data_IF_645782607237
#
_entry.id   IF_645782607237
#
_cell.length_a   1.000
_cell.length_b   1.000
_cell.length_c   1.000
_cell.angle_alpha   90.00
_cell.angle_beta   90.00
_cell.angle_gamma   90.00
#
_symmetry.space_group_name_H-M   'P 1'
#
loop_
_entity.id
_entity.type
_entity.pdbx_description
1 polymer ?
#
# COMPACT_ATOMS: atom_id res chain seq x y z
N UNK A 1 -16.13 -12.69 24.50
CA UNK A 1 -14.87 -11.08 24.34
C UNK A 1 -15.87 -10.48 24.24
N UNK A 2 -15.43 -9.11 24.94
CA UNK A 2 -16.24 -7.58 25.29
C UNK A 2 -16.15 -6.96 23.95
N UNK A 3 -16.67 -5.79 23.84
CA UNK A 3 -17.00 -4.57 22.73
C UNK A 3 -15.25 -4.27 22.50
N UNK A 4 -14.55 -3.84 23.50
CA UNK A 4 -13.31 -3.18 23.23
C UNK A 4 -12.14 -4.04 22.35
N UNK A 5 -11.99 -5.53 23.18
CA UNK A 5 -11.49 -6.63 22.37
C UNK A 5 -11.81 -6.32 21.10
N UNK A 6 -12.88 -6.90 20.65
CA UNK A 6 -13.51 -7.05 19.52
C UNK A 6 -12.99 -5.70 18.49
N UNK A 7 -12.49 -4.56 19.09
CA UNK A 7 -12.55 -3.71 18.33
C UNK A 7 -11.15 -3.54 18.06
N UNK A 8 -10.27 -4.15 19.04
CA UNK A 8 -9.07 -3.91 18.87
C UNK A 8 -8.22 -4.76 18.06
N UNK A 9 -8.94 -6.24 18.05
CA UNK A 9 -8.92 -7.10 16.71
C UNK A 9 -9.38 -6.69 15.63
N UNK A 10 -10.63 -5.97 15.80
CA UNK A 10 -10.36 -5.75 14.06
C UNK A 10 -10.31 -4.33 13.12
N UNK A 11 -9.35 -3.57 14.13
CA UNK A 11 -8.67 -2.87 13.97
C UNK A 11 -7.03 -3.43 13.32
N UNK A 12 -6.52 -4.44 14.06
CA UNK A 12 -5.49 -5.06 13.94
C UNK A 12 -5.79 -5.56 12.16
N UNK A 13 -6.94 -6.14 12.33
CA UNK A 13 -7.20 -7.09 11.11
C UNK A 13 -7.51 -6.18 9.76
N UNK A 14 -8.37 -5.19 9.99
CA UNK A 14 -8.10 -4.04 8.99
C UNK A 14 -6.74 -3.37 8.97
N UNK A 15 -5.71 -3.34 9.79
CA UNK A 15 -4.52 -2.43 8.80
C UNK A 15 -3.35 -3.74 8.56
N UNK A 16 -4.15 -5.07 9.31
CA UNK A 16 -3.05 -6.15 8.15
C UNK A 16 -2.81 -6.17 7.26
N UNK A 17 -4.66 -6.75 6.69
CA UNK A 17 -5.48 -7.49 5.74
C UNK A 17 -5.08 -6.25 4.19
N UNK A 18 -5.67 -4.85 5.21
CA UNK A 18 -5.53 -3.78 4.31
C UNK A 18 -4.29 -3.43 3.28
N UNK A 19 -3.17 -3.40 4.16
CA UNK A 19 -1.92 -3.42 3.98
C UNK A 19 -1.00 -4.09 3.19
N UNK A 20 -1.41 -5.48 2.97
CA UNK A 20 -0.99 -6.91 2.00
C UNK A 20 -0.89 -6.43 0.83
N UNK A 21 -2.18 -5.91 0.24
CA UNK A 21 -2.46 -6.20 -1.71
C UNK A 21 -1.78 -4.66 -1.89
N UNK A 22 -1.65 -3.16 -1.50
CA UNK A 22 -0.80 -2.28 -1.45
C UNK A 22 0.84 -2.76 -1.23
N UNK A 23 1.40 -3.58 -0.44
CA UNK A 23 2.68 -3.70 -0.12
C UNK A 23 2.93 -4.79 -0.91
N UNK A 24 2.42 -5.76 -1.69
CA UNK A 24 2.78 -6.50 -2.88
C UNK A 24 2.90 -5.81 -4.11
N UNK A 25 1.62 -4.56 -4.46
CA UNK A 25 1.45 -3.77 -5.61
C UNK A 25 2.78 -2.66 -5.63
N UNK A 26 3.12 -2.91 -4.69
CA UNK A 26 4.73 -1.84 -4.87
C UNK A 26 5.79 -2.48 -4.86
N UNK A 27 5.98 -3.73 -4.48
CA UNK A 27 6.94 -4.61 -4.64
C UNK A 27 7.18 -4.98 -5.87
N UNK A 28 6.26 -5.35 -6.82
CA UNK A 28 5.79 -5.54 -8.31
C UNK A 28 6.20 -4.41 -9.34
N UNK A 29 5.31 -3.51 -9.09
CA UNK A 29 5.43 -2.07 -9.74
C UNK A 29 7.22 -1.67 -9.82
N UNK A 30 8.07 -1.58 -8.45
CA UNK A 30 9.13 -1.50 -8.32
C UNK A 30 9.92 -2.34 -8.59
N UNK A 31 9.98 -3.63 -8.52
CA UNK A 31 10.64 -4.76 -10.08
C UNK A 31 10.77 -4.21 -10.98
N UNK A 32 9.47 -4.14 -11.83
CA UNK A 32 9.21 -4.18 -13.13
C UNK A 32 9.82 -2.34 -13.53
N UNK A 33 10.10 -1.89 -12.72
CA UNK A 33 10.44 -0.47 -13.06
C UNK A 33 11.93 -0.37 -13.40
N UNK A 34 12.60 -1.38 -12.34
CA UNK A 34 13.98 -1.54 -11.50
C UNK A 34 14.58 -2.07 -13.39
N UNK A 35 13.75 -3.53 -13.37
CA UNK A 35 14.15 -4.55 -14.28
C UNK A 35 13.95 -3.70 -15.89
N UNK A 36 13.10 -2.51 -16.38
CA UNK A 36 13.01 -1.91 -17.83
C UNK A 36 13.71 -0.71 -17.36
N UNK A 37 14.39 -0.34 -15.94
CA UNK A 37 15.66 0.96 -16.34
C UNK A 37 17.30 -0.11 -16.51
N UNK A 38 16.98 -0.92 -15.83
CA UNK A 38 17.91 -2.15 -16.29
C UNK A 38 18.42 -2.15 -17.69
N UNK A 39 17.34 -2.41 -18.39
CA UNK A 39 17.29 -3.03 -19.67
C UNK A 39 16.84 -1.81 -20.69
N UNK A 40 16.89 -0.72 -20.36
CA UNK A 40 16.88 0.71 -21.02
C UNK A 40 17.53 1.67 -20.48
N UNK A 41 18.30 2.04 -19.49
CA UNK A 41 18.65 3.28 -19.12
C UNK A 41 17.86 4.99 -19.43
N UNK A 42 18.05 5.05 -20.69
CA UNK A 42 17.50 6.19 -21.52
C UNK A 42 15.94 5.87 -21.21
N UNK A 43 15.06 5.30 -20.63
CA UNK A 43 13.85 5.42 -20.42
C UNK A 43 13.50 5.40 -18.87
N UNK A 44 14.53 5.61 -17.85
CA UNK A 44 14.43 5.76 -16.48
C UNK A 44 13.51 6.91 -15.93
N UNK A 45 13.82 8.28 -16.76
CA UNK A 45 12.67 9.32 -16.23
C UNK A 45 11.07 8.81 -16.72
N UNK A 46 10.86 8.54 -18.16
CA UNK A 46 9.48 8.23 -17.88
C UNK A 46 9.21 6.94 -17.33
N UNK A 47 9.96 6.04 -17.02
CA UNK A 47 9.40 4.58 -15.92
C UNK A 47 9.54 5.26 -14.62
N UNK A 48 10.36 6.27 -14.09
CA UNK A 48 10.31 6.40 -12.93
C UNK A 48 9.38 7.61 -12.66
N UNK A 49 8.48 8.36 -13.57
CA UNK A 49 7.04 8.96 -13.47
C UNK A 49 6.08 8.49 -13.34
N UNK A 50 6.47 7.30 -14.03
CA UNK A 50 4.69 6.14 -14.26
C UNK A 50 4.94 5.66 -12.72
N UNK A 51 5.98 4.95 -12.65
CA UNK A 51 6.70 4.26 -11.13
C UNK A 51 5.76 4.95 -9.65
N UNK A 52 6.01 6.09 -9.79
CA UNK A 52 6.02 6.85 -8.66
C UNK A 52 4.53 7.11 -8.42
N UNK A 53 3.55 7.57 -9.84
CA UNK A 53 2.26 8.13 -9.87
C UNK A 53 1.62 6.30 -9.27
N UNK A 54 2.04 5.29 -10.07
CA UNK A 54 1.51 3.64 -9.45
C UNK A 54 1.83 3.66 -8.08
N UNK A 55 2.74 3.59 -7.62
CA UNK A 55 2.79 3.68 -5.98
C UNK A 55 2.02 4.52 -4.93
N UNK A 56 2.10 6.04 -5.51
CA UNK A 56 1.23 6.76 -5.15
C UNK A 56 0.01 6.46 -5.08
N UNK A 57 -0.85 5.80 -6.09
CA UNK A 57 -1.86 4.95 -5.84
C UNK A 57 -2.16 3.91 -4.80
N UNK A 58 -0.78 3.59 -5.10
CA UNK A 58 -1.07 2.41 -4.10
C UNK A 58 -1.03 2.36 -2.45
N UNK A 59 -0.11 3.32 -2.36
CA UNK A 59 0.27 4.07 -0.63
C UNK A 59 -1.54 4.61 -0.38
N UNK A 60 -1.42 5.51 -1.32
CA UNK A 60 -3.29 5.47 -1.25
C UNK A 60 -4.23 4.94 -0.74
N UNK A 61 -4.24 3.38 -1.45
CA UNK A 61 -5.52 2.23 -0.74
C UNK A 61 -4.74 2.02 1.17
N UNK A 62 -3.50 1.86 0.76
CA UNK A 62 -2.88 1.77 2.13
C UNK A 62 -3.84 2.78 3.36
N UNK A 63 -3.35 3.67 2.94
CA UNK A 63 -3.75 5.25 3.69
C UNK A 63 -5.41 5.07 4.00
N UNK A 64 -6.56 4.57 2.89
CA UNK A 64 -8.16 4.19 3.47
C UNK A 64 -8.32 2.97 4.49
N UNK A 65 -7.43 2.52 4.21
CA UNK A 65 -7.21 0.60 5.18
C UNK A 65 -6.67 1.72 6.86
N UNK A 66 -5.55 2.42 6.88
CA UNK A 66 -5.71 3.26 8.27
C UNK A 66 -6.31 4.31 8.40
N UNK A 67 -7.00 5.12 7.72
CA UNK A 67 -8.40 5.78 7.93
C UNK A 67 -9.75 4.80 8.64
N UNK A 68 -9.69 3.62 7.96
CA UNK A 68 -10.68 2.27 8.39
C UNK A 68 -10.77 1.71 9.53
N UNK A 69 -8.89 2.03 10.10
CA UNK A 69 -8.55 1.18 11.11
C UNK A 69 -8.77 1.81 12.72
N UNK A 70 -8.24 3.30 11.94
CA UNK A 70 -8.73 4.58 13.15
C UNK A 70 -10.07 4.83 13.44
N UNK A 71 -11.24 4.35 12.43
CA UNK A 71 -12.44 5.07 12.84
C UNK A 71 -12.94 3.74 13.69
N UNK A 72 -12.15 2.39 13.12
CA UNK A 72 -13.02 0.91 14.05
C UNK A 72 -12.48 1.28 15.68
N UNK A 73 -11.30 1.77 15.34
CA UNK A 73 -10.62 1.65 17.12
C UNK A 73 -10.77 3.19 17.91
N UNK A 74 -11.51 3.93 17.60
CA UNK A 74 -11.60 5.67 18.01
C UNK A 74 -13.37 5.83 18.11
N UNK A 75 -13.81 5.45 17.00
CA UNK A 75 -15.35 5.65 16.97
C UNK A 75 -16.16 4.51 17.17
#
# INVERSE_FOLDING_TARGET
MDIESVRLWATMGTIMIGTIAPAIAIALIGSKAADAIGRNPEAAPKVQTAMILAIAFAEAIAIYALVIALIIKFV
#
